data_IF_687469142357
#
_entry.id   IF_687469142357
#
_cell.length_a   1.000
_cell.length_b   1.000
_cell.length_c   1.000
_cell.angle_alpha   90.00
_cell.angle_beta   90.00
_cell.angle_gamma   90.00
#
_symmetry.space_group_name_H-M   'P 1'
#
loop_
_entity.id
_entity.type
_entity.pdbx_description
1 polymer ?
#
# COMPACT_ATOMS: atom_id res chain seq x y z
N UNK A 1 -4.37 -4.31 -24.93
CA UNK A 1 -3.05 -4.15 -25.46
C UNK A 1 -1.61 -5.72 -24.89
N UNK A 2 -0.59 -6.07 -25.43
CA UNK A 2 -0.42 -7.02 -25.42
C UNK A 2 1.66 -6.04 -25.51
N UNK A 3 2.37 -6.81 -24.41
CA UNK A 3 3.95 -5.84 -24.83
C UNK A 3 4.27 -4.93 -25.85
N UNK A 4 3.96 -5.44 -27.53
CA UNK A 4 4.42 -5.04 -28.37
C UNK A 4 3.27 -3.79 -28.39
N UNK A 5 2.12 -3.59 -27.98
CA UNK A 5 1.28 -2.42 -28.39
C UNK A 5 2.17 -1.24 -27.10
N UNK A 6 2.00 -2.03 -25.88
CA UNK A 6 3.11 -1.19 -24.51
C UNK A 6 4.40 -0.72 -25.17
N UNK A 7 5.12 -0.89 -25.99
CA UNK A 7 6.09 -1.09 -26.85
C UNK A 7 5.93 0.59 -27.81
N UNK A 8 4.78 0.46 -28.71
CA UNK A 8 4.12 1.21 -29.35
C UNK A 8 3.93 2.45 -28.94
N UNK A 9 3.25 2.51 -27.64
CA UNK A 9 2.58 3.59 -26.90
C UNK A 9 4.22 3.84 -26.10
N UNK A 10 4.92 3.74 -25.53
CA UNK A 10 6.09 4.11 -25.59
C UNK A 10 6.83 4.67 -26.38
N UNK A 11 6.82 4.49 -27.48
CA UNK A 11 7.39 5.19 -28.46
C UNK A 11 6.66 6.69 -28.66
N UNK A 12 5.68 6.62 -28.49
CA UNK A 12 4.22 7.94 -28.78
C UNK A 12 4.90 8.90 -27.94
N UNK A 13 4.86 8.03 -26.47
CA UNK A 13 5.14 8.90 -25.18
C UNK A 13 7.11 9.25 -25.13
N UNK A 14 8.15 9.40 -25.75
CA UNK A 14 9.05 10.08 -26.15
C UNK A 14 8.38 11.31 -26.30
N UNK A 15 7.96 11.81 -27.60
CA UNK A 15 8.19 12.50 -27.60
C UNK A 15 6.38 13.44 -27.40
N UNK A 16 5.75 13.06 -26.69
CA UNK A 16 4.73 13.51 -25.63
C UNK A 16 4.64 14.40 -24.69
N UNK A 17 4.38 15.70 -24.78
CA UNK A 17 4.52 16.58 -23.53
C UNK A 17 3.10 17.28 -23.02
N UNK A 18 2.22 16.33 -23.05
CA UNK A 18 1.00 17.09 -22.50
C UNK A 18 0.01 15.80 -21.67
N UNK A 19 0.31 14.25 -22.16
CA UNK A 19 -0.24 13.39 -21.15
C UNK A 19 0.40 12.99 -19.81
N UNK A 20 -0.37 13.36 -18.86
CA UNK A 20 -0.29 13.12 -17.22
C UNK A 20 -1.04 11.82 -16.94
N UNK A 21 -2.22 11.23 -17.11
CA UNK A 21 -2.27 9.92 -17.05
C UNK A 21 -2.28 9.28 -17.86
N UNK A 22 -2.11 7.85 -17.32
CA UNK A 22 -1.94 6.74 -18.38
C UNK A 22 -2.45 5.38 -17.66
N UNK A 23 -3.95 5.14 -18.54
CA UNK A 23 -4.73 3.91 -18.05
C UNK A 23 -4.26 2.68 -19.03
N UNK A 24 -3.86 1.71 -18.65
CA UNK A 24 -3.38 0.48 -19.08
C UNK A 24 -4.24 -0.80 -18.84
N UNK A 25 -4.73 -0.24 -17.43
CA UNK A 25 -5.93 -1.37 -16.96
C UNK A 25 -6.68 -2.63 -17.77
N UNK A 26 -6.34 -4.03 -17.22
CA UNK A 26 -6.66 -5.09 -17.47
C UNK A 26 -6.81 -5.10 -19.11
N UNK A 27 -5.52 -5.33 -19.35
CA UNK A 27 -4.72 -6.01 -20.48
C UNK A 27 -3.38 -7.19 -20.35
N UNK A 28 -3.40 -7.37 -21.26
CA UNK A 28 -1.85 -8.29 -21.46
C UNK A 28 -0.92 -8.10 -21.27
N UNK A 29 -0.39 -7.12 -21.21
CA UNK A 29 0.66 -6.12 -21.06
C UNK A 29 1.75 -7.33 -19.57
N UNK A 30 2.65 -7.75 -20.09
CA UNK A 30 3.98 -8.39 -19.38
C UNK A 30 4.87 -8.13 -19.75
N UNK A 31 6.68 -8.36 -18.24
CA UNK A 31 7.73 -7.61 -18.26
C UNK A 31 8.00 -6.75 -19.37
N UNK A 32 8.34 -7.33 -20.64
CA UNK A 32 8.55 -6.91 -21.73
C UNK A 32 8.01 -5.44 -21.96
N UNK A 33 6.15 -4.81 -21.64
CA UNK A 33 6.24 -4.27 -21.97
C UNK A 33 5.74 -3.11 -20.55
N UNK A 34 6.18 -3.86 -19.46
CA UNK A 34 6.66 -2.68 -18.42
C UNK A 34 7.67 -2.12 -18.84
N UNK A 35 9.07 -3.33 -19.42
CA UNK A 35 10.24 -2.49 -19.68
C UNK A 35 10.10 -1.19 -20.63
N UNK A 36 9.17 -1.16 -21.59
CA UNK A 36 9.37 -0.47 -23.04
C UNK A 36 8.92 0.56 -22.09
N UNK A 37 8.07 0.54 -20.98
CA UNK A 37 7.15 1.88 -20.55
C UNK A 37 8.28 2.38 -19.54
N UNK A 38 8.94 2.08 -18.84
CA UNK A 38 9.94 2.49 -17.85
C UNK A 38 10.79 3.31 -18.63
N UNK A 39 11.43 2.72 -20.07
CA UNK A 39 12.67 3.29 -20.62
C UNK A 39 12.11 5.08 -20.93
N UNK A 40 11.12 5.24 -21.42
CA UNK A 40 10.58 6.24 -21.95
C UNK A 40 10.04 7.35 -20.58
N UNK A 41 10.14 6.68 -19.55
CA UNK A 41 9.27 7.07 -18.42
C UNK A 41 10.62 7.88 -17.65
N UNK A 42 12.04 7.34 -17.74
CA UNK A 42 13.36 8.19 -17.37
C UNK A 42 12.70 9.15 -17.76
N UNK A 43 13.16 9.90 -18.92
CA UNK A 43 13.05 10.92 -19.63
C UNK A 43 11.70 12.08 -19.67
N UNK A 44 10.32 10.95 -19.75
CA UNK A 44 9.01 11.50 -19.21
C UNK A 44 8.93 12.22 -18.11
N UNK A 45 8.77 13.38 -18.13
CA UNK A 45 8.14 14.17 -16.89
C UNK A 45 6.90 14.98 -16.91
N UNK A 46 6.17 14.13 -17.47
CA UNK A 46 4.59 14.73 -18.05
C UNK A 46 3.52 14.00 -17.38
N UNK A 47 4.10 12.79 -17.00
CA UNK A 47 3.33 11.48 -16.73
C UNK A 47 3.16 11.82 -15.05
N UNK A 48 2.07 11.88 -14.48
CA UNK A 48 2.19 12.10 -13.10
C UNK A 48 1.06 11.05 -12.51
N UNK A 49 0.60 10.00 -13.74
CA UNK A 49 -0.25 8.15 -12.95
C UNK A 49 -0.49 7.57 -13.72
N UNK A 50 0.44 6.46 -13.63
CA UNK A 50 0.16 5.14 -14.00
C UNK A 50 -0.42 4.40 -13.67
N UNK A 51 -1.51 3.84 -14.31
CA UNK A 51 -2.62 2.54 -13.98
C UNK A 51 -2.53 1.38 -14.97
N UNK A 52 -1.39 0.08 -14.53
CA UNK A 52 -1.01 -1.00 -15.06
C UNK A 52 -1.57 -1.95 -14.16
N UNK A 53 -2.54 -1.77 -13.54
CA UNK A 53 -3.47 -3.08 -12.63
C UNK A 53 -4.29 -4.15 -13.21
N UNK A 54 -4.34 -5.49 -12.98
CA UNK A 54 -4.97 -6.19 -14.18
C UNK A 54 -4.44 -6.33 -15.13
N UNK A 55 -2.19 -6.84 -14.58
CA UNK A 55 -1.70 -7.16 -15.97
C UNK A 55 -0.79 -8.08 -15.63
N UNK A 56 -0.13 -8.66 -16.45
CA UNK A 56 0.98 -10.02 -16.11
C UNK A 56 2.55 -9.15 -15.77
N UNK A 57 2.31 -7.85 -15.41
CA UNK A 57 3.88 -7.46 -14.54
C UNK A 57 4.45 -7.80 -14.19
N UNK A 58 4.69 -8.94 -13.51
CA UNK A 58 5.48 -9.81 -12.72
C UNK A 58 6.38 -9.03 -12.28
N UNK A 59 7.36 -10.12 -11.04
CA UNK A 59 8.43 -9.32 -10.88
C UNK A 59 9.17 -8.58 -11.17
N UNK A 60 9.62 -9.00 -12.56
CA UNK A 60 10.65 -8.28 -13.42
C UNK A 60 10.70 -7.18 -14.22
N UNK A 61 8.94 -7.03 -14.43
CA UNK A 61 8.49 -5.39 -14.72
C UNK A 61 8.67 -4.77 -13.85
N UNK A 62 7.74 -5.25 -12.82
CA UNK A 62 8.20 -4.54 -11.30
C UNK A 62 9.34 -3.89 -11.18
N UNK A 63 10.48 -4.15 -11.29
CA UNK A 63 11.49 -4.25 -11.19
C UNK A 63 12.15 -2.93 -11.99
N UNK A 64 11.74 -3.32 -13.26
CA UNK A 64 12.30 -2.30 -14.47
C UNK A 64 11.80 -0.92 -14.10
N UNK A 65 10.19 -1.18 -13.31
CA UNK A 65 9.11 0.26 -13.13
C UNK A 65 9.79 1.08 -11.44
N UNK A 66 10.51 -0.16 -10.92
CA UNK A 66 11.34 0.36 -9.32
C UNK A 66 13.14 0.73 -9.84
N UNK A 67 13.73 0.63 -11.20
CA UNK A 67 14.83 1.51 -11.59
C UNK A 67 14.61 2.87 -11.86
N UNK A 68 13.16 3.02 -12.81
CA UNK A 68 12.67 4.30 -13.11
C UNK A 68 12.28 5.14 -11.99
N UNK A 69 11.30 4.64 -10.97
CA UNK A 69 11.29 5.40 -10.12
C UNK A 69 12.49 5.91 -9.22
N UNK A 70 12.84 5.43 -9.20
CA UNK A 70 14.43 6.29 -8.46
C UNK A 70 15.47 7.22 -9.20
N UNK A 71 14.70 7.51 -10.58
CA UNK A 71 15.18 9.18 -11.24
C UNK A 71 14.19 9.68 -11.75
N UNK A 72 12.68 9.15 -11.77
CA UNK A 72 11.88 9.66 -12.33
C UNK A 72 11.18 10.14 -10.87
N UNK A 73 11.06 12.23 -11.33
CA UNK A 73 10.69 12.75 -10.57
C UNK A 73 9.04 13.48 -10.78
N UNK A 74 7.75 12.82 -11.70
CA UNK A 74 6.77 13.23 -12.01
C UNK A 74 5.68 12.47 -11.32
N UNK A 75 5.71 11.40 -11.70
CA UNK A 75 5.03 10.32 -11.46
C UNK A 75 5.42 9.77 -10.07
N UNK A 76 3.36 10.42 -9.49
CA UNK A 76 3.05 10.63 -8.02
C UNK A 76 1.99 9.91 -7.82
N UNK A 77 1.19 8.99 -8.75
CA UNK A 77 0.82 7.63 -8.87
C UNK A 77 1.36 6.83 -10.08
N UNK A 78 1.31 4.97 -8.54
CA UNK A 78 1.44 4.22 -9.35
C UNK A 78 0.44 3.00 -9.08
N UNK A 79 -0.13 2.56 -10.17
CA UNK A 79 -1.38 1.17 -9.92
C UNK A 79 -0.73 0.27 -10.34
N UNK A 80 -0.36 -1.00 -9.23
CA UNK A 80 -0.19 -2.23 -9.60
C UNK A 80 -0.86 -3.10 -8.88
N UNK A 81 -2.05 -3.31 -8.96
CA UNK A 81 -3.38 -4.00 -8.33
C UNK A 81 -2.95 -5.24 -9.41
N UNK A 82 -3.54 -6.51 -9.02
CA UNK A 82 -3.72 -7.55 -9.64
C UNK A 82 -2.51 -7.89 -10.54
N UNK A 83 -1.05 -7.24 -10.31
CA UNK A 83 0.15 -7.75 -11.33
C UNK A 83 0.51 -8.85 -10.83
N UNK A 84 0.58 -9.49 -10.24
CA UNK A 84 1.27 -10.91 -9.59
C UNK A 84 2.92 -10.34 -9.22
N UNK A 85 3.28 -9.29 -8.81
CA UNK A 85 4.64 -8.92 -8.54
C UNK A 85 5.73 -9.75 -7.55
N UNK A 86 4.85 -10.26 -6.67
CA UNK A 86 5.44 -10.82 -5.37
C UNK A 86 6.08 -9.85 -4.59
N UNK A 87 6.73 -11.30 -3.66
CA UNK A 87 7.65 -10.67 -2.44
C UNK A 87 8.93 -10.06 -3.84
N UNK A 88 9.81 -10.62 -4.54
CA UNK A 88 10.60 -9.84 -5.46
C UNK A 88 10.69 -8.69 -5.89
N UNK A 89 9.48 -8.38 -6.64
CA UNK A 89 8.92 -7.36 -7.26
C UNK A 89 8.52 -6.07 -6.44
N UNK A 90 8.12 -6.68 -5.17
CA UNK A 90 7.71 -5.62 -3.86
C UNK A 90 9.36 -4.98 -3.20
N UNK A 91 10.20 -6.02 -3.42
CA UNK A 91 11.65 -6.14 -2.52
C UNK A 91 12.04 -4.41 -3.60
N UNK A 92 11.97 -4.92 -5.05
CA UNK A 92 12.60 -3.69 -5.59
C UNK A 92 11.59 -2.21 -5.63
N UNK A 93 10.68 -2.38 -5.46
CA UNK A 93 9.55 -1.14 -5.33
C UNK A 93 10.27 -0.37 -4.10
N UNK A 94 10.14 -1.25 -2.54
CA UNK A 94 10.87 -0.89 -1.53
C UNK A 94 12.25 -0.41 -1.52
N UNK A 95 13.31 -0.80 -2.15
CA UNK A 95 14.19 0.12 -2.57
C UNK A 95 14.68 1.14 -3.41
N UNK A 96 13.12 1.39 -4.18
CA UNK A 96 12.85 2.45 -5.21
C UNK A 96 12.38 3.33 -4.35
N UNK A 97 11.25 3.12 -3.24
CA UNK A 97 10.80 4.23 -2.17
C UNK A 97 11.41 4.68 -2.00
N UNK A 98 12.56 4.08 -1.29
CA UNK A 98 13.86 4.72 0.07
C UNK A 98 14.72 6.25 -0.89
N UNK A 99 14.48 5.78 -1.96
CA UNK A 99 15.31 7.12 -2.80
C UNK A 99 14.27 7.92 -3.26
N UNK A 100 13.20 7.65 -3.93
CA UNK A 100 11.88 8.26 -4.76
C UNK A 100 11.56 9.43 -3.64
N UNK A 101 10.55 10.34 -3.92
CA UNK A 101 10.52 11.78 -3.24
C UNK A 101 9.23 12.18 -3.78
N UNK A 102 8.40 11.64 -5.17
CA UNK A 102 7.75 12.05 -5.79
C UNK A 102 5.98 11.08 -5.73
N UNK A 103 6.55 10.37 -5.39
CA UNK A 103 5.61 9.10 -5.29
C UNK A 103 4.45 9.30 -4.22
N UNK A 104 3.46 9.77 -4.18
CA UNK A 104 2.57 9.57 -3.42
C UNK A 104 1.51 8.57 -3.12
N UNK A 105 0.96 7.97 -4.14
CA UNK A 105 0.35 6.98 -3.83
C UNK A 105 0.94 5.69 -4.55
N UNK A 106 1.17 4.48 -4.18
CA UNK A 106 0.90 3.53 -4.46
C UNK A 106 0.31 2.56 -4.30
N UNK A 107 -0.68 1.65 -5.15
CA UNK A 107 -2.08 0.55 -5.62
C UNK A 107 -1.30 -0.66 -5.64
N UNK A 108 -1.26 -1.63 -4.51
CA UNK A 108 -0.89 -2.94 -4.76
C UNK A 108 -1.88 -3.88 -4.60
N UNK A 109 -3.01 -3.74 -3.97
CA UNK A 109 -3.78 -4.79 -3.58
C UNK A 109 -4.06 -5.94 -5.08
N UNK A 110 -3.74 -7.15 -4.14
CA UNK A 110 -3.85 -8.56 -5.14
C UNK A 110 -2.21 -8.80 -5.56
N UNK A 111 -1.64 -8.60 -5.39
CA UNK A 111 -0.39 -8.49 -5.90
C UNK A 111 0.60 -9.31 -5.39
N UNK A 112 0.33 -10.32 -4.49
CA UNK A 112 0.88 -11.63 -3.68
C UNK A 112 2.03 -10.94 -2.75
N UNK A 113 2.72 -10.26 -2.17
CA UNK A 113 3.19 -9.85 -1.45
C UNK A 113 3.54 -10.45 -0.37
N UNK A 114 2.60 -11.30 0.30
CA UNK A 114 3.17 -11.98 1.49
C UNK A 114 3.73 -11.09 3.09
N UNK A 115 4.26 -11.67 4.26
CA UNK A 115 4.78 -11.52 5.05
C UNK A 115 6.23 -10.44 4.76
N UNK A 116 6.83 -11.19 3.76
CA UNK A 116 8.56 -11.27 3.61
C UNK A 116 8.32 -9.64 2.53
N UNK A 117 7.26 -9.75 1.65
CA UNK A 117 7.33 -8.14 1.47
C UNK A 117 6.64 -7.09 1.92
N UNK A 118 6.01 -7.30 2.89
CA UNK A 118 5.48 -6.40 3.91
C UNK A 118 6.64 -6.08 5.03
N UNK A 119 7.76 -6.61 5.03
CA UNK A 119 8.91 -6.47 5.80
C UNK A 119 9.98 -5.63 4.95
N UNK A 120 9.70 -6.11 3.55
CA UNK A 120 10.60 -5.22 3.06
C UNK A 120 10.15 -3.48 2.86
N UNK A 121 8.41 -3.82 2.73
CA UNK A 121 7.96 -1.97 2.38
C UNK A 121 8.13 -1.58 4.01
N UNK A 122 8.47 -2.55 4.55
CA UNK A 122 8.23 -1.88 6.47
C UNK A 122 9.46 -0.69 6.15
N UNK A 123 10.58 -1.44 5.90
CA UNK A 123 12.09 -0.83 5.87
C UNK A 123 12.43 0.49 4.64
N UNK A 124 11.51 0.89 4.14
CA UNK A 124 11.38 1.51 2.68
C UNK A 124 10.33 3.15 3.73
N UNK A 125 9.55 2.14 4.40
CA UNK A 125 8.40 3.16 5.06
C UNK A 125 9.06 3.84 6.23
N UNK A 126 10.01 3.44 6.81
CA UNK A 126 10.76 4.36 7.79
C UNK A 126 11.91 5.57 7.57
N UNK A 127 12.03 5.07 6.39
CA UNK A 127 12.25 6.81 5.71
C UNK A 127 11.88 7.31 4.65
N UNK A 128 10.69 6.71 3.93
CA UNK A 128 9.76 7.86 2.57
C UNK A 128 9.72 8.59 3.39
N UNK A 129 9.44 9.88 3.51
CA UNK A 129 8.74 11.20 3.90
C UNK A 129 7.60 11.84 2.61
N UNK A 130 6.89 10.44 1.69
CA UNK A 130 6.37 11.37 0.35
C UNK A 130 5.46 10.58 0.52
N UNK A 131 5.31 9.08 0.56
CA UNK A 131 4.19 8.21 0.66
C UNK A 131 3.15 8.79 1.39
N UNK A 132 1.64 8.89 1.18
CA UNK A 132 0.49 9.28 1.60
C UNK A 132 -0.39 8.07 1.68
N UNK A 133 -0.73 7.41 0.44
CA UNK A 133 -1.76 6.67 0.41
C UNK A 133 -0.47 5.17 -0.26
N UNK A 134 -0.83 4.02 0.84
CA UNK A 134 -0.66 2.76 0.11
C UNK A 134 -1.65 1.51 0.23
N UNK A 135 -1.90 1.17 -0.75
CA UNK A 135 -2.96 -0.14 -0.53
C UNK A 135 -2.61 -1.59 -1.22
N UNK A 136 -2.56 -2.52 0.35
CA UNK A 136 -1.67 -3.37 0.17
C UNK A 136 -2.86 -5.02 0.57
N UNK A 137 -3.98 -4.14 0.56
CA UNK A 137 -5.61 -5.43 0.71
C UNK A 137 -5.12 -6.83 -0.18
N UNK A 138 -5.78 -7.86 0.40
CA UNK A 138 -5.69 -9.28 -0.94
C UNK A 138 -3.96 -9.47 -0.55
N UNK A 139 -2.82 -9.50 -0.27
CA UNK A 139 -2.16 -10.06 0.01
C UNK A 139 -1.26 -10.85 0.75
N UNK A 140 -2.27 -11.69 1.22
CA UNK A 140 -2.08 -12.98 2.29
C UNK A 140 -1.05 -12.01 3.36
N UNK A 141 -0.95 -10.88 4.18
CA UNK A 141 0.14 -10.56 4.94
C UNK A 141 -1.01 -11.18 6.31
N UNK A 142 0.28 -11.75 7.10
CA UNK A 142 -0.09 -12.18 8.37
C UNK A 142 0.41 -11.32 9.63
N UNK A 143 0.02 -11.62 10.68
CA UNK A 143 0.83 -11.18 11.67
C UNK A 143 2.21 -10.44 11.71
N UNK A 144 2.92 -11.23 11.33
CA UNK A 144 4.55 -10.72 11.43
C UNK A 144 4.84 -9.86 10.00
N UNK A 145 4.41 -9.71 9.35
CA UNK A 145 4.19 -8.96 8.36
C UNK A 145 3.22 -7.47 8.69
N UNK A 146 2.61 -7.66 9.43
CA UNK A 146 1.52 -6.41 9.92
C UNK A 146 2.06 -5.67 10.96
N UNK A 147 2.79 -6.95 11.54
CA UNK A 147 3.76 -6.30 13.34
C UNK A 147 4.90 -5.40 12.73
N UNK A 148 5.80 -5.95 11.46
CA UNK A 148 6.93 -4.97 10.35
C UNK A 148 5.71 -3.77 9.91
N UNK A 149 5.38 -3.68 9.72
CA UNK A 149 4.65 -2.09 8.81
C UNK A 149 4.17 -1.75 9.98
N UNK A 150 3.47 -1.91 10.69
CA UNK A 150 3.08 -1.03 11.99
C UNK A 150 3.96 -0.84 12.48
N UNK A 151 5.21 -1.62 13.01
CA UNK A 151 6.96 -1.04 13.74
C UNK A 151 7.32 0.05 12.83
N UNK A 152 6.90 -0.22 11.36
CA UNK A 152 7.70 1.40 10.86
C UNK A 152 6.63 2.25 11.09
N UNK A 153 5.59 2.04 10.92
CA UNK A 153 4.17 3.66 10.79
C UNK A 153 4.68 4.19 12.48
N UNK A 154 5.21 3.81 13.35
CA UNK A 154 5.51 4.38 14.61
C UNK A 154 6.75 5.69 14.06
N UNK A 155 7.34 5.53 13.65
CA UNK A 155 8.26 6.25 12.70
C UNK A 155 8.44 7.37 11.24
N UNK A 156 7.00 6.79 10.71
CA UNK A 156 6.70 7.29 9.89
C UNK A 156 5.87 8.60 9.76
N UNK A 157 6.11 9.79 9.38
CA UNK A 157 5.51 10.77 9.94
C UNK A 157 4.03 11.53 8.42
N UNK A 158 4.08 10.79 7.68
CA UNK A 158 3.32 10.66 5.75
C UNK A 158 2.67 10.21 5.42
N UNK A 159 2.36 8.84 5.70
CA UNK A 159 1.55 7.88 5.37
C UNK A 159 0.15 8.50 6.44
N UNK A 160 -0.51 8.49 5.29
CA UNK A 160 -2.09 9.38 6.06
C UNK A 160 -3.17 7.66 5.67
N UNK A 161 -2.78 7.27 4.50
CA UNK A 161 -4.17 6.54 4.17
C UNK A 161 -3.00 4.92 3.98
N UNK A 162 -3.94 3.72 4.67
CA UNK A 162 -3.25 2.56 4.97
C UNK A 162 -4.05 1.93 4.20
N UNK A 163 -4.41 0.54 3.89
CA UNK A 163 -5.26 -0.14 3.61
C UNK A 163 -4.71 -1.78 3.64
N UNK A 164 -5.34 -2.24 4.37
CA UNK A 164 -4.62 -3.74 4.24
C UNK A 164 -5.87 -4.97 4.64
N UNK A 165 -6.94 -4.68 3.55
CA UNK A 165 -8.09 -5.31 3.88
C UNK A 165 -8.33 -6.62 3.55
N UNK A 166 -8.86 -7.45 3.81
CA UNK A 166 -8.40 -9.03 3.05
C UNK A 166 -7.08 -9.85 3.66
N UNK A 167 -6.41 -9.78 4.51
CA UNK A 167 -5.27 -10.21 4.82
C UNK A 167 -5.70 -10.95 5.55
N UNK A 168 -4.44 -11.62 6.58
CA UNK A 168 -4.75 -12.59 7.76
C UNK A 168 -3.95 -12.37 8.97
N UNK A 169 -4.80 -11.21 9.07
CA UNK A 169 -4.17 -9.69 10.44
C UNK A 169 -5.24 -10.76 11.46
N UNK A 170 -4.20 -11.14 12.72
CA UNK A 170 -4.76 -11.26 14.16
C UNK A 170 -4.83 -10.59 15.07
N UNK A 171 -5.28 -11.31 16.07
CA UNK A 171 -5.28 -10.49 17.54
C UNK A 171 -3.48 -9.90 17.74
N UNK A 172 -2.33 -10.41 17.09
CA UNK A 172 -1.07 -10.37 17.22
C UNK A 172 -0.68 -9.01 16.82
N UNK A 173 -1.43 -8.98 15.13
CA UNK A 173 -1.58 -7.62 14.71
C UNK A 173 -2.25 -6.48 15.19
N UNK A 174 -3.46 -7.01 15.73
CA UNK A 174 -4.11 -5.68 15.97
C UNK A 174 -3.05 -5.20 17.44
N UNK A 175 -2.64 -6.19 17.85
CA UNK A 175 -1.58 -5.53 19.30
C UNK A 175 -1.14 -4.49 19.02
N UNK A 176 0.27 -5.44 17.81
CA UNK A 176 1.31 -4.18 17.16
C UNK A 176 1.06 -2.94 16.62
N UNK A 177 -0.56 -2.74 15.73
CA UNK A 177 -1.06 -1.53 15.60
C UNK A 177 -1.25 -0.89 16.84
N UNK A 178 -1.82 -0.99 17.88
CA UNK A 178 -2.15 -0.71 18.90
C UNK A 178 -0.92 0.01 19.41
N UNK A 179 0.14 -1.03 19.56
CA UNK A 179 1.09 -0.30 20.40
C UNK A 179 1.86 0.56 18.85
N UNK A 180 1.43 0.56 17.59
CA UNK A 180 1.97 1.58 16.69
C UNK A 180 1.22 3.15 16.84
N UNK A 181 0.07 3.28 16.94
CA UNK A 181 -0.97 4.41 17.50
C UNK A 181 -0.59 5.10 18.63
N UNK A 182 0.43 4.37 19.59
CA UNK A 182 0.49 5.40 20.67
C UNK A 182 1.56 6.24 19.66
N UNK A 183 2.36 6.12 19.21
CA UNK A 183 3.65 7.12 18.62
C UNK A 183 3.21 6.91 17.01
N UNK A 184 2.35 7.03 16.32
CA UNK A 184 2.28 7.34 15.14
C UNK A 184 1.37 8.96 14.84
N UNK A 185 1.72 9.93 14.45
CA UNK A 185 0.49 11.22 14.42
C UNK A 185 0.60 11.31 13.13
N UNK A 186 0.44 10.59 11.92
CA UNK A 186 0.28 10.74 10.75
C UNK A 186 -1.00 10.28 10.10
N UNK A 187 -1.08 8.33 10.36
CA UNK A 187 -2.04 8.08 10.20
C UNK A 187 -3.83 8.39 10.42
N UNK A 188 -4.58 8.33 9.28
CA UNK A 188 -6.31 8.93 9.73
C UNK A 188 -7.02 8.23 9.26
N UNK A 189 -6.25 7.31 8.39
CA UNK A 189 -7.58 6.29 7.43
C UNK A 189 -6.50 4.72 7.47
N UNK A 190 -7.31 3.87 8.34
CA UNK A 190 -6.79 2.65 8.45
C UNK A 190 -7.80 1.48 7.96
N UNK A 191 -7.61 0.59 6.47
CA UNK A 191 -8.74 -0.16 6.93
C UNK A 191 -8.55 -1.50 7.00
N UNK A 192 -8.59 -2.14 8.33
CA UNK A 192 -8.33 -3.97 8.24
C UNK A 192 -9.81 -4.86 7.84
N UNK A 193 -10.93 -4.35 6.91
CA UNK A 193 -11.75 -5.06 6.86
C UNK A 193 -11.27 -6.90 6.50
N UNK A 194 -12.67 -7.88 6.88
CA UNK A 194 -11.74 -8.77 6.21
C UNK A 194 -10.50 -9.80 7.03
N UNK A 195 -9.91 -9.37 8.02
CA UNK A 195 -8.72 -9.70 8.85
C UNK A 195 -9.56 -11.28 9.44
N UNK A 196 -8.44 -11.59 10.07
CA UNK A 196 -8.81 -12.42 11.46
C UNK A 196 -9.14 -12.15 12.63
N UNK A 197 -9.07 -10.73 12.72
CA UNK A 197 -9.04 -9.77 14.29
C UNK A 197 -9.86 -10.26 15.11
N UNK A 198 -9.69 -11.50 16.44
CA UNK A 198 -10.68 -11.32 17.37
C UNK A 198 -11.02 -10.53 18.65
N UNK A 199 -11.68 -11.02 19.66
CA UNK A 199 -11.87 -10.09 20.64
C UNK A 199 -10.70 -9.77 21.33
N UNK A 200 -9.91 -10.29 21.52
CA UNK A 200 -8.80 -9.80 22.41
C UNK A 200 -7.82 -8.34 21.37
N UNK A 201 -7.65 -8.76 20.29
CA UNK A 201 -7.62 -8.01 19.48
C UNK A 201 -7.94 -6.25 19.16
N UNK A 202 -9.34 -6.73 19.30
CA UNK A 202 -10.39 -5.65 19.19
C UNK A 202 -10.65 -4.58 20.70
N UNK A 203 -10.28 -5.64 21.51
CA UNK A 203 -9.94 -4.95 22.89
C UNK A 203 -8.72 -4.24 23.12
N UNK A 204 -7.63 -4.97 22.33
CA UNK A 204 -6.41 -4.44 22.19
C UNK A 204 -6.66 -2.59 21.11
N UNK A 205 -7.10 -2.66 20.45
CA UNK A 205 -7.55 -1.51 19.73
C UNK A 205 -8.27 -0.53 20.48
N UNK A 206 -9.33 -1.11 21.18
CA UNK A 206 -10.29 -0.22 21.81
C UNK A 206 -9.51 0.87 22.81
N UNK A 207 -9.05 0.37 23.44
CA UNK A 207 -8.09 1.01 24.68
C UNK A 207 -7.41 2.08 24.09
N UNK A 208 -6.42 2.02 23.25
CA UNK A 208 -6.04 3.14 22.34
C UNK A 208 -6.51 4.03 21.85
N UNK A 209 -7.67 3.77 20.98
CA UNK A 209 -8.72 5.03 20.33
C UNK A 209 -9.23 5.24 21.22
N UNK A 210 -9.65 5.44 22.62
CA UNK A 210 -10.30 6.52 23.45
C UNK A 210 -9.28 7.57 23.97
N UNK A 211 -7.84 7.49 23.07
CA UNK A 211 -7.10 8.12 23.70
C UNK A 211 -6.49 9.45 22.18
N UNK A 212 -6.51 8.47 21.27
CA UNK A 212 -6.29 8.42 19.87
C UNK A 212 -6.85 10.00 19.09
N UNK A 213 -6.67 11.11 18.56
CA UNK A 213 -7.43 12.07 17.73
C UNK A 213 -7.11 12.10 16.34
N UNK A 214 -6.05 11.68 16.14
CA UNK A 214 -6.08 11.65 14.95
C UNK A 214 -6.01 9.92 13.86
N UNK A 215 -6.73 9.49 14.40
CA UNK A 215 -6.91 8.42 13.26
C UNK A 215 -8.37 8.88 13.55
N UNK A 216 -8.75 9.23 11.77
CA UNK A 216 -9.89 9.30 11.76
C UNK A 216 -11.34 8.17 11.17
N UNK A 217 -10.32 7.29 10.46
CA UNK A 217 -11.33 6.16 9.81
C UNK A 217 -10.62 4.66 10.47
N UNK A 218 -11.23 3.73 11.18
CA UNK A 218 -10.74 2.42 11.13
C UNK A 218 -11.68 1.55 10.90
N UNK A 219 -11.86 0.78 9.73
CA UNK A 219 -12.74 -0.04 9.37
C UNK A 219 -12.48 -1.20 9.87
N UNK A 220 -12.88 -1.97 10.26
CA UNK A 220 -12.81 -3.49 10.95
C UNK A 220 -14.01 -4.50 10.50
N UNK A 221 -15.21 -4.22 9.41
CA UNK A 221 -16.10 -4.86 9.22
C UNK A 221 -15.38 -6.03 8.83
N UNK A 222 -16.12 -7.50 9.01
CA UNK A 222 -15.86 -9.09 8.65
C UNK A 222 -14.97 -9.71 9.25
N UNK A 223 -14.46 -8.68 10.47
CA UNK A 223 -13.42 -9.55 11.50
C UNK A 223 -14.32 -10.08 12.71
N UNK A 224 -14.00 -11.56 12.89
CA UNK A 224 -14.50 -12.23 14.42
C UNK A 224 -14.33 -11.95 15.55
N UNK A 225 -14.14 -10.02 15.60
CA UNK A 225 -14.28 -9.59 17.06
C UNK A 225 -15.29 -10.61 18.13
N UNK A 226 -16.24 -10.38 17.68
CA UNK A 226 -17.30 -11.12 19.08
C UNK A 226 -17.87 -10.26 19.42
N UNK A 227 -18.71 -10.63 20.19
CA UNK A 227 -19.38 -9.80 21.50
C UNK A 227 -18.90 -8.84 22.47
N UNK A 228 -18.03 -9.71 22.90
CA UNK A 228 -16.49 -8.64 23.77
C UNK A 228 -15.69 -7.53 23.40
N UNK A 229 -15.63 -8.27 21.74
CA UNK A 229 -14.56 -7.24 20.98
C UNK A 229 -15.58 -5.98 20.70
N UNK A 230 -16.58 -6.35 20.38
CA UNK A 230 -17.77 -5.14 19.82
C UNK A 230 -18.07 -4.09 21.18
N UNK A 231 -18.34 -4.68 22.06
CA UNK A 231 -18.49 -3.68 23.17
C UNK A 231 -17.60 -3.37 24.01
N UNK A 232 -16.02 -3.71 23.67
CA UNK A 232 -14.89 -2.85 23.81
C UNK A 232 -15.18 -1.52 23.09
N UNK A 233 -14.99 -1.84 21.88
CA UNK A 233 -15.03 -0.75 20.48
C UNK A 233 -16.44 0.41 21.02
N UNK A 234 -17.74 -0.48 21.18
CA UNK A 234 -18.60 0.81 21.14
C UNK A 234 -18.11 1.65 22.46
N UNK A 235 -17.44 1.03 23.95
CA UNK A 235 -17.14 1.95 24.78
C UNK A 235 -16.22 3.13 23.98
N UNK A 236 -15.09 2.65 22.89
CA UNK A 236 -14.15 3.27 23.11
C UNK A 236 -15.09 4.80 21.90
N UNK A 237 -15.95 3.96 21.02
CA UNK A 237 -16.93 5.36 20.12
C UNK A 237 -17.46 6.26 21.39
N UNK A 238 -17.63 6.26 22.44
CA UNK A 238 -18.11 7.02 23.11
C UNK A 238 -17.50 8.67 23.65
N UNK A 239 -16.21 8.04 23.72
CA UNK A 239 -14.58 9.09 23.80
C UNK A 239 -14.17 9.54 22.59
N UNK A 240 -14.28 8.75 21.74
CA UNK A 240 -13.61 9.19 20.25
C UNK A 240 -13.92 9.64 19.34
N UNK A 241 -13.27 10.59 18.46
CA UNK A 241 -13.47 11.13 17.51
C UNK A 241 -13.90 9.83 16.16
N UNK A 242 -13.12 8.97 16.27
CA UNK A 242 -12.53 8.46 15.02
C UNK A 242 -13.96 7.39 14.37
N UNK A 243 -14.32 7.69 13.23
CA UNK A 243 -15.39 6.63 12.88
C UNK A 243 -14.90 5.26 12.64
N UNK A 244 -15.09 4.83 13.11
CA UNK A 244 -14.59 3.09 13.95
C UNK A 244 -16.19 1.91 12.52
N UNK A 245 -15.87 1.30 12.03
CA UNK A 245 -16.83 0.40 11.68
C UNK A 245 -16.42 -1.05 11.56
N UNK A 246 -17.54 -2.19 11.95
CA UNK A 246 -17.34 -2.85 12.49
C UNK A 246 -18.59 -4.30 12.05
#
# INVERSE_FOLDING_TARGET
IGDNGAQALSEALKANRILTILGLRDNSMGPKGAQALSEVLITNKTLTTLNLSFNLIRPNGAQALSETLKVNSALTTLDLRCSSIGPNGTQALSEALKINSTLTTLELYGSSIGDSGAHMLSDSLRTNRTLTTLNLGYNSIGNDGAQALFEALKANTTLTTLDLHDNSIGNSGAQALSEALKANWALTTLNLRKNSIGPIGAQALSEELKTKRILITLDLYGNPIGYMGEEAIHQALQTTECNIKF
#
